data_IF_620602710417
#
_entry.id   IF_620602710417
#
_cell.length_a   1.000
_cell.length_b   1.000
_cell.length_c   1.000
_cell.angle_alpha   90.00
_cell.angle_beta   90.00
_cell.angle_gamma   90.00
#
_symmetry.space_group_name_H-M   'P 1'
#
loop_
_entity.id
_entity.type
_entity.pdbx_description
1 polymer ?
#
# COMPACT_ATOMS: atom_id res chain seq x y z
N UNK A 1 11.69 -7.88 12.63
CA UNK A 1 11.44 -9.33 11.63
C UNK A 1 11.75 -8.69 10.08
N UNK A 2 12.54 -9.39 9.09
CA UNK A 2 13.26 -8.65 8.02
C UNK A 2 11.61 -8.50 7.15
N UNK A 3 11.35 -7.71 6.32
CA UNK A 3 10.24 -8.04 5.47
C UNK A 3 10.93 -8.66 4.42
N UNK A 4 10.28 -9.85 4.10
CA UNK A 4 10.89 -10.17 3.11
C UNK A 4 9.72 -10.60 2.11
N UNK A 5 10.05 -9.77 0.86
CA UNK A 5 9.75 -9.31 -0.39
C UNK A 5 9.52 -10.56 -1.02
N UNK A 6 8.23 -10.80 -1.31
CA UNK A 6 7.38 -11.92 -2.36
C UNK A 6 8.09 -12.04 -3.38
N UNK A 7 8.42 -13.55 -3.91
CA UNK A 7 9.41 -13.83 -5.24
C UNK A 7 7.63 -13.48 -6.32
N UNK A 8 8.15 -13.04 -7.36
CA UNK A 8 7.12 -12.83 -8.18
C UNK A 8 6.25 -13.78 -8.73
N UNK A 9 7.00 -15.67 -8.75
CA UNK A 9 6.55 -16.37 -8.78
C UNK A 9 5.59 -17.10 -7.59
N UNK A 10 6.08 -16.32 -6.56
CA UNK A 10 4.69 -17.00 -5.57
C UNK A 10 3.47 -15.82 -5.52
N UNK A 11 3.87 -14.64 -6.15
CA UNK A 11 2.69 -13.53 -6.25
C UNK A 11 1.68 -14.17 -7.34
N UNK A 12 2.28 -14.67 -8.95
CA UNK A 12 1.39 -14.83 -9.37
C UNK A 12 0.21 -16.10 -9.15
N UNK A 13 1.01 -17.29 -8.34
CA UNK A 13 0.70 -18.36 -7.92
C UNK A 13 -0.08 -18.21 -6.88
N UNK A 14 -0.44 -17.10 -5.79
CA UNK A 14 -1.16 -17.22 -4.88
C UNK A 14 -1.92 -15.84 -4.53
N UNK A 15 -1.84 -14.92 -5.76
CA UNK A 15 -2.74 -13.68 -6.01
C UNK A 15 -3.53 -13.41 -6.81
N UNK A 16 -4.18 -12.75 -6.95
CA UNK A 16 -5.39 -12.45 -7.88
C UNK A 16 -4.77 -11.20 -8.72
N UNK A 17 -4.97 -11.29 -10.23
CA UNK A 17 -4.43 -10.23 -10.85
C UNK A 17 -6.03 -8.79 -10.91
N UNK A 18 -5.17 -7.91 -9.94
CA UNK A 18 -6.40 -6.57 -9.52
C UNK A 18 -6.99 -6.29 -10.81
N UNK A 19 -6.46 -6.22 -11.79
CA UNK A 19 -7.43 -5.62 -13.09
C UNK A 19 -8.44 -6.85 -13.63
N UNK A 20 -8.42 -8.14 -13.09
CA UNK A 20 -8.97 -9.10 -13.95
C UNK A 20 -10.81 -8.98 -13.30
N UNK A 21 -11.15 -7.94 -13.90
CA UNK A 21 -13.15 -7.18 -13.50
C UNK A 21 -14.02 -8.57 -13.48
N UNK A 22 -13.67 -10.06 -14.08
CA UNK A 22 -13.99 -10.96 -13.74
C UNK A 22 -14.25 -11.74 -12.45
N UNK A 23 -13.24 -11.00 -11.55
CA UNK A 23 -12.83 -11.36 -9.79
C UNK A 23 -12.79 -10.37 -8.88
N UNK A 24 -12.83 -9.44 -9.34
CA UNK A 24 -12.56 -8.30 -8.24
C UNK A 24 -13.49 -7.19 -8.59
N UNK A 25 -14.18 -6.83 -7.67
CA UNK A 25 -14.66 -5.56 -7.83
C UNK A 25 -14.73 -4.01 -7.23
N UNK A 26 -14.05 -2.87 -7.12
CA UNK A 26 -14.18 -1.86 -6.24
C UNK A 26 -15.64 -2.01 -6.11
N UNK A 27 -15.86 -1.78 -4.53
CA UNK A 27 -16.95 -1.09 -4.24
C UNK A 27 -17.14 0.37 -4.15
N UNK A 28 -18.62 0.85 -5.26
CA UNK A 28 -18.64 2.54 -5.21
C UNK A 28 -18.49 3.12 -4.25
N UNK A 29 -18.01 4.01 -4.20
CA UNK A 29 -17.17 4.92 -3.21
C UNK A 29 -16.57 4.69 -1.56
N UNK A 30 -16.04 3.42 -2.27
CA UNK A 30 -15.54 2.63 -0.95
C UNK A 30 -14.01 2.19 -1.40
N UNK A 31 -12.95 1.98 -0.51
CA UNK A 31 -11.35 1.63 -0.84
C UNK A 31 -11.73 0.14 -0.34
N UNK A 32 -12.86 -0.84 -0.62
CA UNK A 32 -12.59 -2.32 -0.35
C UNK A 32 -13.32 -2.55 -1.65
N UNK A 33 -12.64 -3.94 -2.12
CA UNK A 33 -12.68 -4.46 -2.86
C UNK A 33 -13.76 -5.78 -2.57
N UNK A 34 -13.97 -6.25 -3.50
CA UNK A 34 -14.94 -7.84 -3.37
C UNK A 34 -14.75 -8.56 -4.55
N UNK A 35 -14.95 -9.61 -4.02
CA UNK A 35 -14.52 -10.89 -4.68
C UNK A 35 -15.73 -11.26 -5.76
N UNK A 36 -16.28 -10.59 -6.06
CA UNK A 36 -17.28 -10.77 -7.34
C UNK A 36 -18.70 -9.19 -7.14
N UNK A 37 -19.10 -8.74 -8.17
CA UNK A 37 -19.88 -7.93 -8.06
C UNK A 37 -20.79 -7.77 -7.04
N UNK A 38 -21.14 -6.43 -6.53
CA UNK A 38 -22.09 -6.31 -5.50
C UNK A 38 -23.26 -7.00 -5.81
N UNK A 39 -23.61 -7.07 -6.65
CA UNK A 39 -25.33 -7.34 -7.67
C UNK A 39 -25.50 -8.65 -7.76
N UNK A 40 -24.10 -9.69 -7.72
CA UNK A 40 -23.81 -11.25 -7.71
C UNK A 40 -23.86 -11.47 -6.23
N UNK A 41 -23.91 -10.69 -5.10
CA UNK A 41 -23.41 -10.78 -4.23
C UNK A 41 -22.14 -11.00 -3.10
N UNK A 42 -21.16 -10.34 -4.14
CA UNK A 42 -19.53 -10.57 -3.76
C UNK A 42 -19.82 -10.18 -2.14
N UNK A 43 -18.34 -10.11 -1.91
CA UNK A 43 -18.58 -10.23 -0.65
C UNK A 43 -16.93 -9.64 -0.57
N UNK A 44 -16.21 -8.79 0.99
CA UNK A 44 -15.30 -8.07 0.97
C UNK A 44 -13.93 -9.35 0.99
N UNK A 45 -13.19 -9.23 -0.06
CA UNK A 45 -11.68 -9.96 -0.71
C UNK A 45 -11.10 -9.70 0.58
N UNK A 46 -10.37 -11.56 0.79
CA UNK A 46 -9.14 -11.73 1.81
C UNK A 46 -8.29 -12.16 1.01
N UNK A 47 -7.16 -11.60 0.77
CA UNK A 47 -5.54 -12.68 -0.27
C UNK A 47 -4.31 -11.50 -0.67
N UNK A 48 -4.03 -12.22 -1.32
CA UNK A 48 -3.20 -11.46 -2.33
C UNK A 48 -3.44 -10.77 -3.56
N UNK A 49 -3.55 -9.98 -3.98
CA UNK A 49 -3.22 -9.13 -5.41
C UNK A 49 -2.21 -8.62 -5.81
N UNK A 50 -2.29 -9.01 -7.20
CA UNK A 50 -0.90 -8.20 -8.18
C UNK A 50 -1.38 -7.51 -9.00
N UNK A 51 -0.64 -6.52 -10.08
CA UNK A 51 -1.01 -6.20 -11.26
C UNK A 51 0.62 -6.55 -12.04
N UNK A 52 0.68 -6.78 -13.02
CA UNK A 52 1.70 -6.47 -14.41
C UNK A 52 1.83 -5.46 -15.18
N UNK A 53 2.90 -4.99 -15.51
CA UNK A 53 3.51 -4.70 -16.96
C UNK A 53 2.85 -4.87 -18.16
N UNK A 54 2.70 -4.90 -19.03
CA UNK A 54 2.72 -5.39 -20.18
C UNK A 54 3.71 -6.55 -20.64
N UNK A 55 5.05 -6.32 -20.18
CA UNK A 55 6.49 -7.07 -20.22
C UNK A 55 6.21 -8.13 -19.59
N UNK A 56 4.98 -8.29 -18.66
CA UNK A 56 4.78 -9.34 -17.88
C UNK A 56 5.48 -9.26 -16.56
N UNK A 57 6.52 -8.29 -16.11
CA UNK A 57 7.03 -7.88 -14.67
C UNK A 57 6.03 -7.48 -13.57
N UNK A 58 6.28 -7.76 -12.36
CA UNK A 58 5.45 -7.79 -11.21
C UNK A 58 5.18 -5.98 -11.21
N UNK A 59 4.52 -5.30 -11.57
CA UNK A 59 4.08 -3.84 -11.74
C UNK A 59 3.72 -3.40 -9.37
N UNK A 60 3.13 -4.23 -8.97
CA UNK A 60 2.83 -4.01 -7.28
C UNK A 60 2.71 -5.40 -7.18
N UNK A 61 2.24 -5.63 -5.87
CA UNK A 61 1.19 -6.22 -4.99
C UNK A 61 1.09 -5.73 -3.83
N UNK A 62 -0.18 -6.35 -3.13
CA UNK A 62 -0.52 -5.96 -2.05
C UNK A 62 -1.50 -6.92 -1.02
N UNK A 63 -1.79 -6.94 -0.14
CA UNK A 63 -2.49 -8.08 1.14
C UNK A 63 -3.90 -6.66 1.23
N UNK A 64 -4.56 -8.24 1.13
CA UNK A 64 -6.09 -7.26 1.41
C UNK A 64 -7.14 -8.18 2.47
N UNK A 65 -7.62 -7.71 3.57
CA UNK A 65 -8.59 -8.73 4.61
C UNK A 65 -9.53 -7.61 4.44
N UNK A 66 -10.88 -8.39 4.77
CA UNK A 66 -11.87 -7.78 5.01
C UNK A 66 -11.98 -6.51 3.83
N UNK A 67 -11.79 -6.49 2.46
CA UNK A 67 -11.80 -5.94 0.96
C UNK A 67 -10.67 -4.70 1.12
N UNK A 68 -10.28 -4.73 2.38
CA UNK A 68 -9.24 -3.16 2.73
C UNK A 68 -7.91 -3.91 2.56
N UNK A 69 -7.45 -3.07 1.83
CA UNK A 69 -5.52 -3.70 2.04
C UNK A 69 -4.96 -3.67 3.37
N UNK A 70 -4.45 -4.54 3.49
CA UNK A 70 -3.71 -4.92 4.91
C UNK A 70 -2.57 -6.00 5.15
N UNK A 71 -1.55 -5.14 5.34
CA UNK A 71 -0.24 -6.24 5.20
C UNK A 71 0.93 -5.11 4.00
N UNK A 72 1.47 -6.02 3.35
CA UNK A 72 2.72 -5.50 2.50
C UNK A 72 1.89 -4.84 1.25
N UNK A 73 2.49 -3.65 1.16
CA UNK A 73 2.01 -3.38 -0.46
C UNK A 73 3.29 -2.78 -1.01
N UNK A 74 3.79 -3.89 -1.74
CA UNK A 74 5.22 -3.50 -3.15
C UNK A 74 5.03 -3.16 -4.30
N UNK A 75 5.36 -1.95 -5.07
CA UNK A 75 5.83 -1.50 -5.85
C UNK A 75 6.88 -1.53 -6.74
N UNK A 76 7.10 -2.21 -8.12
CA UNK A 76 8.31 -1.94 -8.84
C UNK A 76 8.52 -1.47 -9.82
N UNK A 77 9.79 -1.48 -10.49
CA UNK A 77 10.20 -0.55 -11.65
C UNK A 77 9.40 -1.82 -12.69
N UNK A 78 9.41 -1.28 -14.12
CA UNK A 78 9.44 -2.75 -14.86
C UNK A 78 10.66 -3.10 -15.16
N UNK A 79 11.78 -3.17 -14.87
CA UNK A 79 12.61 -3.90 -14.35
C UNK A 79 12.77 -4.68 -13.14
N UNK A 80 11.96 -4.99 -12.78
CA UNK A 80 11.98 -5.50 -11.32
C UNK A 80 12.04 -5.47 -10.24
N UNK A 81 13.25 -4.20 -10.06
CA UNK A 81 13.28 -3.23 -9.06
C UNK A 81 12.70 -2.83 -8.05
N UNK A 82 12.76 -2.66 -6.96
CA UNK A 82 12.06 -2.05 -6.15
C UNK A 82 11.66 -0.79 -5.95
N UNK A 83 10.24 -0.45 -6.41
CA UNK A 83 9.97 1.33 -6.56
C UNK A 83 9.22 2.10 -5.00
N UNK A 84 8.94 1.09 -4.29
CA UNK A 84 8.20 1.61 -3.06
C UNK A 84 7.80 0.17 -2.03
N UNK A 85 8.08 0.39 -1.09
CA UNK A 85 7.28 -0.66 0.07
C UNK A 85 7.21 0.16 1.07
N UNK A 86 6.06 -0.42 1.59
CA UNK A 86 4.84 0.01 3.20
C UNK A 86 4.21 -0.93 3.39
N UNK A 87 3.55 -0.71 4.57
CA UNK A 87 2.54 -1.64 5.18
C UNK A 87 1.22 -0.90 5.34
N UNK A 88 0.26 -1.77 4.96
CA UNK A 88 -1.31 -0.61 4.69
C UNK A 88 -1.96 -1.43 6.12
N UNK A 89 -3.04 -0.72 6.62
CA UNK A 89 -3.79 -0.94 7.54
C UNK A 89 -4.94 -0.30 7.42
N UNK A 90 -6.30 -1.23 6.75
CA UNK A 90 -7.55 -0.89 6.36
C UNK A 90 -7.33 -0.09 5.73
N UNK A 91 -6.35 -0.04 4.32
CA UNK A 91 -6.28 1.24 3.44
C UNK A 91 -5.87 2.58 3.31
N UNK A 92 -4.82 2.56 5.09
CA UNK A 92 -4.51 3.52 4.88
C UNK A 92 -2.89 3.18 5.34
N UNK A 93 -1.60 3.59 4.97
CA UNK A 93 -0.23 2.93 5.20
C UNK A 93 0.20 3.97 6.85
N UNK A 94 0.99 2.64 7.26
CA UNK A 94 0.50 2.43 8.52
C UNK A 94 2.51 1.94 8.47
N UNK A 95 3.37 2.60 9.47
CA UNK A 95 4.49 2.73 9.75
C UNK A 95 5.25 3.01 8.93
N UNK A 96 6.75 2.45 8.70
CA UNK A 96 7.37 2.96 7.20
C UNK A 96 7.21 2.58 6.03
N UNK A 97 7.14 4.23 5.63
CA UNK A 97 7.24 4.01 3.90
C UNK A 97 8.87 4.34 3.20
N UNK A 98 8.97 3.61 2.29
CA UNK A 98 10.19 3.49 1.59
C UNK A 98 10.18 3.88 -0.03
N UNK A 99 10.39 4.49 -0.21
CA UNK A 99 10.75 4.88 -2.19
C UNK A 99 12.17 4.60 -2.79
N UNK A 100 12.65 4.24 -3.74
CA UNK A 100 13.82 4.19 -4.27
C UNK A 100 13.72 5.02 -5.76
N UNK A 101 14.79 5.05 -6.13
CA UNK A 101 14.98 5.41 -7.47
C UNK A 101 14.96 3.96 -8.68
N UNK A 102 15.19 4.19 -9.79
CA UNK A 102 15.48 3.23 -10.58
C UNK A 102 16.74 2.63 -10.21
N UNK A 103 18.03 3.20 -9.81
CA UNK A 103 18.80 2.66 -9.87
C UNK A 103 19.39 1.79 -8.30
N UNK A 104 18.49 1.75 -7.35
CA UNK A 104 18.33 1.35 -6.23
C UNK A 104 18.54 2.11 -5.04
N UNK A 105 18.70 3.63 -5.29
CA UNK A 105 19.15 4.53 -4.27
C UNK A 105 18.00 4.88 -3.51
N UNK A 106 18.21 5.40 -2.51
CA UNK A 106 16.70 5.56 -1.25
C UNK A 106 16.21 6.92 -1.94
N UNK A 107 15.19 6.82 -2.09
CA UNK A 107 14.23 8.11 -2.52
C UNK A 107 13.80 9.24 -1.57
N UNK A 108 13.08 8.24 -1.06
CA UNK A 108 12.79 8.84 0.21
C UNK A 108 12.24 7.52 1.54
N UNK A 109 12.37 8.02 2.75
CA UNK A 109 11.52 7.37 4.14
C UNK A 109 10.74 8.25 5.18
N UNK A 110 9.78 7.94 5.09
CA UNK A 110 8.84 8.53 6.50
C UNK A 110 8.04 7.42 7.15
N UNK A 111 7.34 7.93 8.18
CA UNK A 111 6.63 7.41 8.93
C UNK A 111 5.22 7.88 9.05
N UNK A 112 4.31 6.86 8.83
CA UNK A 112 2.95 7.53 8.49
C UNK A 112 2.27 6.46 9.90
N UNK A 113 0.99 7.09 10.11
CA UNK A 113 0.39 6.54 11.14
C UNK A 113 -1.10 7.03 10.25
N UNK A 114 -2.09 6.05 10.10
CA UNK A 114 -3.38 5.94 9.61
C UNK A 114 -3.31 6.95 8.22
N UNK A 115 -2.25 6.85 7.90
CA UNK A 115 -1.93 7.29 6.39
C UNK A 115 -1.51 8.55 6.54
N UNK A 116 -1.02 9.19 7.77
CA UNK A 116 -0.43 10.68 7.44
C UNK A 116 0.81 10.43 7.86
N UNK A 117 1.49 11.83 7.35
CA UNK A 117 3.05 11.30 7.19
C UNK A 117 4.03 12.60 8.26
N UNK A 118 4.04 11.48 9.49
CA UNK A 118 4.78 11.89 10.29
C UNK A 118 6.02 12.54 10.55
N UNK A 119 6.81 11.80 9.99
CA UNK A 119 8.22 12.00 9.41
C UNK A 119 8.66 11.86 8.26
N UNK A 120 9.80 12.30 7.58
CA UNK A 120 10.40 12.28 6.25
C UNK A 120 11.86 12.75 6.22
N UNK A 121 12.25 12.11 5.21
CA UNK A 121 13.75 12.17 4.30
C UNK A 121 13.35 11.80 3.36
N UNK A 122 13.93 13.28 2.01
CA UNK A 122 13.97 12.67 0.83
C UNK A 122 15.15 13.35 0.35
N UNK A 123 16.02 12.15 -0.63
CA UNK A 123 17.25 12.50 -0.96
C UNK A 123 17.63 12.66 -2.75
N UNK A 124 17.92 12.98 -3.29
CA UNK A 124 18.10 13.07 -4.78
C UNK A 124 18.82 11.91 -5.09
N UNK A 125 18.85 11.56 -6.57
CA UNK A 125 19.72 10.62 -7.11
C UNK A 125 21.24 11.00 -6.80
N UNK A 126 21.97 11.88 -6.52
CA UNK A 126 23.25 11.50 -5.52
C UNK A 126 23.57 11.31 -4.26
N UNK A 127 22.25 11.05 -3.63
CA UNK A 127 22.08 10.88 -2.48
C UNK A 127 22.44 12.05 -1.37
N UNK A 128 22.36 12.89 -1.99
CA UNK A 128 22.22 14.22 -1.30
C UNK A 128 20.58 14.35 -0.57
N UNK A 129 20.59 14.64 0.76
CA UNK A 129 19.44 14.82 1.44
C UNK A 129 18.63 16.39 1.08
N UNK A 130 17.38 16.51 0.64
CA UNK A 130 17.18 17.34 -0.01
C UNK A 130 15.68 18.37 0.71
N UNK A 131 15.56 17.31 1.44
CA UNK A 131 14.14 17.32 2.38
C UNK A 131 14.11 16.61 3.55
N UNK A 132 13.46 17.64 4.60
CA UNK A 132 13.96 16.81 6.15
C UNK A 132 12.44 17.14 7.06
N UNK A 133 11.82 16.48 7.59
CA UNK A 133 11.19 16.53 8.48
C UNK A 133 11.30 15.40 9.66
N UNK A 134 12.01 15.71 10.48
CA UNK A 134 11.99 14.58 12.01
C UNK A 134 10.82 14.91 13.39
N UNK A 135 10.13 15.67 13.33
CA UNK A 135 9.12 15.73 13.77
C UNK A 135 7.35 15.85 13.30
N UNK A 136 6.47 15.26 13.82
CA UNK A 136 5.40 15.47 12.99
C UNK A 136 4.73 17.07 13.61
N UNK A 137 4.27 18.11 12.82
CA UNK A 137 4.10 19.59 12.87
C UNK A 137 2.08 19.45 14.06
N UNK A 138 1.62 20.38 14.52
CA UNK A 138 0.18 20.11 15.37
C UNK A 138 -0.84 19.81 14.41
N UNK A 139 -0.54 20.29 12.81
CA UNK A 139 -1.73 19.80 12.09
C UNK A 139 -1.83 18.78 11.89
N UNK A 140 -0.33 17.86 11.41
CA UNK A 140 0.02 16.19 11.42
C UNK A 140 -0.57 15.27 12.55
N UNK A 141 -0.30 16.08 13.56
CA UNK A 141 -0.76 15.74 15.19
C UNK A 141 -2.69 15.64 15.11
N UNK A 142 -3.07 16.49 14.68
CA UNK A 142 -4.59 16.77 14.55
C UNK A 142 -5.41 15.80 13.30
N UNK A 143 -4.32 15.70 12.35
CA UNK A 143 -5.10 14.84 11.12
C UNK A 143 -5.20 13.45 11.27
N UNK A 144 -3.71 12.89 12.13
CA UNK A 144 -3.60 11.84 12.50
C UNK A 144 -4.57 11.06 13.74
N UNK A 145 -4.84 12.27 14.87
CA UNK A 145 -6.02 11.88 15.64
C UNK A 145 -7.65 11.77 15.19
N UNK A 146 -7.75 12.60 13.87
CA UNK A 146 -8.89 12.53 13.41
C UNK A 146 -9.34 11.50 12.88
N UNK A 147 -7.82 10.96 11.71
CA UNK A 147 -8.02 9.60 11.48
C UNK A 147 -8.11 8.18 11.99
N UNK A 148 -7.49 8.14 13.66
CA UNK A 148 -7.67 7.44 14.22
C UNK A 148 -9.20 7.29 15.00
N UNK A 149 -10.09 8.27 15.29
CA UNK A 149 -10.84 8.24 15.12
C UNK A 149 -11.87 7.91 14.52
N UNK A 150 -12.23 8.15 13.47
CA UNK A 150 -12.68 8.11 12.19
C UNK A 150 -12.42 6.11 12.11
N UNK A 151 -10.80 6.01 12.19
CA UNK A 151 -10.97 4.42 11.97
C UNK A 151 -11.13 3.53 13.13
N UNK A 152 -11.35 4.06 14.40
CA UNK A 152 -11.70 3.08 15.67
C UNK A 152 -13.46 3.09 15.46
N UNK A 153 -13.80 4.16 14.70
CA UNK A 153 -15.62 3.92 14.76
C UNK A 153 -16.10 3.13 13.71
N UNK A 154 -15.42 3.50 12.75
CA UNK A 154 -15.94 2.66 11.03
C UNK A 154 -15.24 1.29 11.53
N UNK A 155 -14.57 0.75 12.40
CA UNK A 155 -14.07 -0.23 12.99
C UNK A 155 -14.99 -1.51 13.71
N UNK A 156 -15.89 -0.58 14.48
CA UNK A 156 -16.74 -1.01 15.64
C UNK A 156 -17.69 -1.05 15.25
N UNK A 157 -18.19 -0.58 13.78
CA UNK A 157 -19.34 -0.19 13.33
C UNK A 157 -19.54 -1.96 12.41
N UNK A 158 -18.35 -2.80 12.24
CA UNK A 158 -18.33 -3.89 11.77
C UNK A 158 -17.73 -5.66 12.53
#
# INVERSE_FOLDING_TARGET
>A
MENRILTKDYVLKNGIDFDDDDILEQEYLSDRILDNSKEAGGKPFTGLTYETYPNGNLAYYCFYKNGFSDGDFVKFYNDEKIKSMQYMQRGRTYGIRKIWYNDGSLKSEGRYEYGVCLTLKEWDEKGNLIKEKLEPTEDDIKLRDSQEKFYKHAVSEL
#
